data_IF_699289653215
#
_entry.id   IF_699289653215
#
_cell.length_a   1.000
_cell.length_b   1.000
_cell.length_c   1.000
_cell.angle_alpha   90.00
_cell.angle_beta   90.00
_cell.angle_gamma   90.00
#
_symmetry.space_group_name_H-M   'P 1'
#
loop_
_entity.id
_entity.type
_entity.pdbx_description
1 polymer ?
#
# COMPACT_ATOMS: atom_id res chain seq x y z
N UNK A 1 23.35 29.72 -4.05
CA UNK A 1 24.41 28.74 -4.60
C UNK A 1 23.86 28.16 -5.53
N UNK A 2 24.69 27.74 -6.71
CA UNK A 2 23.72 27.73 -8.26
C UNK A 2 23.19 25.98 -7.71
N UNK A 3 22.24 25.11 -8.00
CA UNK A 3 22.08 24.15 -7.79
C UNK A 3 22.98 23.33 -8.45
N UNK A 4 23.35 22.10 -8.22
CA UNK A 4 24.44 20.74 -8.27
C UNK A 4 23.35 20.29 -9.18
N UNK A 5 24.20 19.43 -10.83
CA UNK A 5 23.97 19.12 -12.02
C UNK A 5 23.48 17.51 -10.61
N UNK A 6 22.65 16.65 -11.52
CA UNK A 6 22.29 15.54 -11.47
C UNK A 6 23.71 14.73 -12.42
N UNK A 7 24.66 13.72 -11.68
CA UNK A 7 24.94 12.67 -12.60
C UNK A 7 24.23 11.46 -12.92
N UNK A 8 24.47 11.33 -14.44
CA UNK A 8 23.92 10.19 -14.98
C UNK A 8 25.36 9.18 -15.11
N UNK A 9 25.45 8.25 -14.94
CA UNK A 9 26.58 7.20 -15.21
C UNK A 9 26.20 6.18 -15.81
N UNK A 10 27.28 5.98 -16.52
CA UNK A 10 27.88 4.93 -17.47
C UNK A 10 28.54 4.30 -18.38
N UNK A 11 28.52 3.16 -18.50
CA UNK A 11 30.16 2.49 -19.15
C UNK A 11 30.07 2.23 -20.43
N UNK A 12 31.29 2.65 -20.91
CA UNK A 12 31.50 1.98 -22.23
C UNK A 12 31.21 0.58 -22.59
N UNK A 13 31.21 -0.01 -21.30
CA UNK A 13 31.40 -1.42 -21.91
C UNK A 13 29.87 -2.00 -20.98
N UNK A 14 29.05 -1.42 -21.01
CA UNK A 14 27.71 -1.68 -20.79
C UNK A 14 26.68 -1.47 -22.02
N UNK A 15 26.28 -2.05 -22.66
CA UNK A 15 25.45 -1.78 -24.01
C UNK A 15 24.17 -1.38 -23.98
N UNK A 16 23.57 -1.55 -22.68
CA UNK A 16 21.97 -0.81 -22.35
C UNK A 16 22.97 0.60 -22.30
N UNK A 17 23.48 0.74 -21.19
CA UNK A 17 23.97 2.30 -20.77
C UNK A 17 24.79 3.50 -22.16
N UNK A 18 25.73 2.69 -22.98
CA UNK A 18 25.78 3.21 -24.22
C UNK A 18 24.16 3.69 -25.13
N UNK A 19 23.24 2.53 -25.02
CA UNK A 19 21.98 2.73 -25.92
C UNK A 19 21.22 3.91 -24.72
N UNK A 20 20.89 4.19 -23.85
CA UNK A 20 20.41 4.85 -22.74
C UNK A 20 20.59 6.63 -23.37
N UNK A 21 22.58 6.45 -23.47
CA UNK A 21 23.05 7.76 -23.16
C UNK A 21 22.90 8.18 -24.79
N UNK A 22 22.77 7.04 -25.63
CA UNK A 22 22.99 7.90 -26.83
C UNK A 22 21.88 8.37 -27.10
N UNK A 23 20.62 7.90 -26.72
CA UNK A 23 18.85 8.64 -26.29
C UNK A 23 19.23 9.66 -25.05
N UNK A 24 19.63 10.16 -24.24
CA UNK A 24 19.94 11.26 -23.59
C UNK A 24 20.77 12.38 -24.36
N UNK A 25 21.53 11.96 -24.90
CA UNK A 25 22.16 12.89 -25.87
C UNK A 25 21.79 13.30 -27.45
N UNK A 26 20.36 12.84 -27.77
CA UNK A 26 19.49 13.24 -28.71
C UNK A 26 18.53 14.47 -27.82
N UNK A 27 18.26 14.29 -26.27
CA UNK A 27 17.11 15.00 -25.98
C UNK A 27 17.89 15.94 -25.00
N UNK A 28 18.90 17.04 -25.64
CA UNK A 28 19.38 18.00 -25.42
C UNK A 28 19.55 18.70 -25.87
N UNK A 29 20.48 19.90 -25.89
CA UNK A 29 21.70 20.46 -25.94
C UNK A 29 23.07 20.47 -25.26
N UNK A 30 23.98 19.33 -25.33
CA UNK A 30 24.59 18.86 -24.64
C UNK A 30 26.32 19.16 -25.19
N UNK A 31 27.09 19.81 -24.23
CA UNK A 31 28.44 20.31 -24.44
C UNK A 31 29.30 18.69 -23.73
N UNK A 32 30.01 18.88 -24.85
CA UNK A 32 30.82 17.95 -24.11
C UNK A 32 32.41 18.17 -24.01
N UNK A 33 32.70 17.82 -22.57
CA UNK A 33 34.08 18.08 -21.74
C UNK A 33 35.44 18.28 -23.26
N UNK A 34 35.96 19.20 -23.32
CA UNK A 34 37.11 19.03 -23.92
C UNK A 34 38.47 18.70 -23.34
N UNK A 35 38.37 19.15 -22.23
CA UNK A 35 39.70 17.75 -21.32
C UNK A 35 38.77 16.99 -20.17
N UNK A 36 39.73 15.96 -20.21
CA UNK A 36 38.99 15.22 -18.95
C UNK A 36 40.18 15.34 -17.57
N UNK A 37 40.24 15.30 -16.74
CA UNK A 37 41.30 15.07 -15.51
C UNK A 37 41.99 13.77 -15.76
N UNK A 38 43.54 13.72 -16.16
CA UNK A 38 44.36 12.98 -16.65
C UNK A 38 44.34 11.79 -15.65
N UNK A 39 44.03 12.42 -13.96
CA UNK A 39 44.30 11.24 -13.11
C UNK A 39 42.88 10.67 -12.70
N UNK A 40 41.53 10.71 -13.43
CA UNK A 40 40.77 10.07 -13.37
C UNK A 40 41.07 8.80 -14.65
N UNK A 41 41.58 7.93 -14.51
CA UNK A 41 41.97 7.21 -15.73
C UNK A 41 40.73 6.66 -16.48
N UNK A 42 39.98 5.91 -15.74
CA UNK A 42 38.62 5.23 -15.47
C UNK A 42 37.83 6.12 -16.46
N UNK A 43 37.86 7.39 -16.90
CA UNK A 43 36.87 8.51 -17.29
C UNK A 43 37.06 8.87 -18.60
N UNK A 44 36.14 7.95 -19.02
CA UNK A 44 36.18 8.56 -20.77
C UNK A 44 35.23 9.39 -21.62
N UNK A 45 34.59 9.95 -20.47
CA UNK A 45 33.86 10.89 -21.56
C UNK A 45 32.76 11.86 -20.38
N UNK A 46 32.67 13.24 -20.37
CA UNK A 46 31.76 14.06 -19.80
C UNK A 46 30.72 15.14 -20.70
N UNK A 47 29.41 14.89 -20.62
CA UNK A 47 28.48 15.52 -21.58
C UNK A 47 27.91 16.40 -20.03
N UNK A 48 27.40 17.07 -20.80
CA UNK A 48 26.71 18.58 -19.55
C UNK A 48 26.11 19.06 -20.61
N UNK A 49 24.98 19.28 -19.50
CA UNK A 49 23.69 20.28 -19.93
C UNK A 49 22.96 21.37 -18.73
N UNK A 50 22.24 21.96 -18.74
CA UNK A 50 21.63 22.83 -17.71
C UNK A 50 22.02 22.23 -15.80
N UNK A 51 20.64 21.09 -16.52
CA UNK A 51 20.84 20.41 -15.05
C UNK A 51 20.98 18.59 -15.12
N UNK A 52 21.73 18.41 -16.04
CA UNK A 52 22.22 17.02 -16.02
C UNK A 52 24.06 17.38 -15.99
N UNK A 53 25.13 16.24 -16.28
CA UNK A 53 26.37 15.67 -16.05
C UNK A 53 26.12 14.50 -16.76
N UNK A 54 26.73 13.92 -18.14
CA UNK A 54 26.54 12.31 -17.97
C UNK A 54 28.19 11.94 -18.11
N UNK A 55 28.51 11.08 -16.85
CA UNK A 55 29.80 10.60 -16.45
C UNK A 55 29.77 8.91 -17.27
N UNK A 56 31.04 9.28 -17.64
CA UNK A 56 31.07 8.10 -18.74
C UNK A 56 32.51 7.36 -18.39
N UNK A 57 32.20 6.03 -17.63
CA UNK A 57 33.52 5.27 -17.59
C UNK A 57 34.18 4.59 -18.28
N UNK A 58 34.81 3.59 -18.33
CA UNK A 58 35.47 2.49 -18.95
C UNK A 58 35.52 1.24 -18.62
N UNK A 59 34.96 1.40 -16.94
CA UNK A 59 35.06 -0.04 -16.17
C UNK A 59 33.58 -0.35 -15.56
N UNK A 60 33.42 -1.51 -15.39
CA UNK A 60 32.48 -1.47 -14.97
C UNK A 60 31.77 -1.15 -13.37
N UNK A 61 30.68 -0.69 -13.49
CA UNK A 61 30.06 0.40 -12.21
C UNK A 61 29.72 -0.10 -10.99
N UNK A 62 29.53 -1.47 -11.45
CA UNK A 62 29.35 -2.11 -9.80
C UNK A 62 30.40 -2.26 -8.41
N UNK A 63 31.54 -2.26 -9.64
CA UNK A 63 32.81 -1.95 -8.90
C UNK A 63 33.26 -0.63 -8.28
N UNK A 64 32.82 0.23 -8.28
CA UNK A 64 32.79 1.90 -7.96
C UNK A 64 32.99 2.12 -7.02
N UNK A 65 32.84 1.56 -5.88
CA UNK A 65 33.22 2.04 -4.89
C UNK A 65 33.70 3.15 -4.43
N UNK A 66 32.96 4.50 -3.84
CA UNK A 66 33.18 5.63 -3.40
C UNK A 66 33.57 6.52 -5.03
N UNK A 67 32.54 6.34 -5.91
CA UNK A 67 32.93 6.97 -7.02
C UNK A 67 32.26 8.36 -6.90
N UNK A 68 31.47 8.51 -5.85
CA UNK A 68 30.45 9.78 -5.83
C UNK A 68 31.93 10.35 -5.05
N UNK A 69 33.20 10.28 -4.08
CA UNK A 69 33.96 11.04 -3.76
C UNK A 69 34.82 11.67 -4.75
N UNK A 70 34.93 10.77 -5.90
CA UNK A 70 35.91 10.46 -7.30
C UNK A 70 35.32 11.94 -7.98
N UNK A 71 34.18 11.67 -8.21
CA UNK A 71 33.17 13.15 -8.44
C UNK A 71 33.49 14.01 -8.42
N UNK A 72 33.01 14.13 -6.90
CA UNK A 72 33.42 15.26 -6.06
C UNK A 72 34.89 15.89 -6.41
N UNK A 73 35.85 14.92 -6.52
CA UNK A 73 37.45 15.25 -6.38
C UNK A 73 37.70 16.08 -7.54
N UNK A 74 37.22 15.62 -8.62
CA UNK A 74 37.05 16.03 -9.65
C UNK A 74 36.68 17.39 -10.51
N UNK A 75 35.68 17.53 -9.59
CA UNK A 75 34.76 18.66 -9.78
C UNK A 75 33.74 18.75 -10.43
N UNK A 76 32.87 17.09 -10.49
CA UNK A 76 31.81 16.90 -10.69
C UNK A 76 30.57 16.70 -9.61
N UNK A 77 31.18 17.32 -8.28
CA UNK A 77 29.96 17.46 -7.47
C UNK A 77 28.78 17.29 -7.69
N UNK A 78 27.69 16.05 -6.96
CA UNK A 78 26.68 16.08 -7.46
C UNK A 78 25.77 16.11 -6.22
N UNK A 79 24.09 16.14 -5.96
CA UNK A 79 23.48 15.52 -4.51
C UNK A 79 22.95 14.14 -4.99
N UNK A 80 22.72 13.74 -6.58
CA UNK A 80 22.07 12.47 -7.18
C UNK A 80 23.05 11.82 -8.15
N UNK A 81 23.22 10.54 -8.25
CA UNK A 81 23.02 9.79 -9.24
C UNK A 81 22.64 9.13 -9.83
N UNK A 82 22.03 8.99 -11.12
CA UNK A 82 21.27 7.37 -11.75
C UNK A 82 22.49 7.05 -12.53
N UNK A 83 22.19 5.85 -12.69
CA UNK A 83 23.25 4.86 -13.33
C UNK A 83 22.06 4.02 -14.41
N UNK A 84 22.47 4.42 -15.48
CA UNK A 84 22.04 3.64 -16.84
C UNK A 84 23.09 2.59 -17.37
N UNK A 85 22.18 1.65 -16.85
CA UNK A 85 22.68 -0.09 -16.96
C UNK A 85 21.97 -0.58 -17.71
N UNK A 86 22.43 -1.95 -17.75
CA UNK A 86 21.82 -3.68 -18.38
C UNK A 86 21.27 -4.18 -17.12
N UNK A 87 20.43 -4.58 -16.83
CA UNK A 87 19.81 -6.00 -16.65
C UNK A 87 20.16 -7.30 -16.84
N UNK A 88 21.07 -8.35 -16.55
CA UNK A 88 21.21 -9.43 -17.32
C UNK A 88 20.45 -10.70 -16.45
N UNK A 89 19.48 -11.37 -17.02
CA UNK A 89 18.90 -12.27 -16.47
C UNK A 89 18.50 -13.33 -17.43
N UNK A 90 18.43 -14.75 -17.38
CA UNK A 90 18.33 -16.27 -17.99
C UNK A 90 17.09 -16.37 -18.41
N UNK A 91 15.90 -15.44 -17.67
CA UNK A 91 14.63 -15.86 -17.72
C UNK A 91 13.96 -15.09 -19.17
N UNK A 92 14.93 -14.49 -20.27
CA UNK A 92 14.87 -13.54 -21.32
C UNK A 92 13.39 -12.65 -21.74
N UNK A 93 13.03 -12.48 -20.55
CA UNK A 93 11.73 -11.09 -20.51
C UNK A 93 12.17 -9.88 -20.58
N UNK A 94 11.59 -9.51 -21.43
CA UNK A 94 11.32 -7.71 -22.03
C UNK A 94 11.38 -7.06 -20.23
N UNK A 95 12.13 -6.25 -19.77
CA UNK A 95 11.88 -5.89 -18.74
C UNK A 95 12.65 -4.23 -18.20
N UNK A 96 12.11 -2.92 -18.30
CA UNK A 96 13.03 -1.71 -17.67
C UNK A 96 12.56 -1.95 -15.99
N UNK A 97 13.53 -1.39 -15.68
CA UNK A 97 13.82 -1.66 -14.02
C UNK A 97 14.56 -0.62 -13.46
N UNK A 98 14.29 -0.78 -12.34
CA UNK A 98 15.33 0.59 -11.28
C UNK A 98 15.42 -0.58 -9.67
N UNK A 99 16.65 0.07 -9.45
CA UNK A 99 16.62 -0.30 -7.88
C UNK A 99 18.13 -0.07 -7.31
N UNK A 100 18.16 -0.60 -5.96
CA UNK A 100 18.80 0.37 -5.02
C UNK A 100 20.36 -0.71 -4.74
N UNK A 101 21.81 -0.34 -4.79
CA UNK A 101 22.66 -1.28 -4.65
C UNK A 101 22.93 -1.49 -2.98
N UNK A 102 23.58 -2.42 -2.95
CA UNK A 102 23.45 -3.11 -1.40
C UNK A 102 24.04 -4.70 -1.38
N UNK A 103 24.33 -5.39 -0.16
CA UNK A 103 24.65 -6.79 0.03
C UNK A 103 24.41 -6.97 1.29
N UNK A 104 23.72 -8.50 1.62
CA UNK A 104 23.41 -8.67 2.72
C UNK A 104 24.47 -9.89 3.09
N UNK A 105 24.73 -11.12 2.38
CA UNK A 105 25.50 -11.90 2.87
C UNK A 105 27.25 -12.00 2.19
N UNK A 106 27.21 -11.63 0.78
CA UNK A 106 28.54 -11.88 0.18
C UNK A 106 27.97 -10.45 -1.09
N UNK A 107 29.15 -10.11 -1.18
CA UNK A 107 29.52 -8.77 -2.58
C UNK A 107 30.15 -9.47 -3.33
N UNK A 108 29.62 -10.86 -3.97
CA UNK A 108 30.14 -11.66 -5.46
C UNK A 108 30.27 -10.07 -6.43
N UNK A 109 29.49 -9.78 -6.61
CA UNK A 109 29.38 -8.22 -7.62
C UNK A 109 29.63 -6.87 -7.43
N UNK A 110 30.67 -6.48 -6.40
CA UNK A 110 30.80 -5.27 -6.04
C UNK A 110 30.24 -4.93 -4.77
N UNK A 111 30.88 -3.95 -4.35
CA UNK A 111 30.40 -3.19 -3.06
C UNK A 111 30.94 -4.36 -1.51
N UNK A 112 30.66 -4.05 -0.18
CA UNK A 112 31.04 -5.09 0.95
C UNK A 112 29.73 -5.78 1.41
N UNK A 113 30.19 -7.18 1.88
CA UNK A 113 28.77 -7.52 2.73
C UNK A 113 28.59 -6.45 3.58
N UNK A 114 26.91 -7.07 4.02
CA UNK A 114 26.61 -5.78 4.91
C UNK A 114 26.72 -4.66 4.81
N UNK A 115 26.48 -4.03 3.41
CA UNK A 115 26.58 -2.86 3.58
C UNK A 115 25.57 -2.41 1.80
N UNK A 116 24.75 -1.24 2.23
CA UNK A 116 23.44 -0.85 1.49
C UNK A 116 24.30 0.99 0.91
N UNK A 117 23.84 0.93 -0.27
CA UNK A 117 23.87 2.29 -0.44
C UNK A 117 23.05 3.19 -0.20
N UNK A 118 22.90 4.36 -0.14
CA UNK A 118 21.94 5.78 -0.42
C UNK A 118 20.93 5.85 -1.22
N UNK A 119 20.07 5.17 -0.96
CA UNK A 119 19.10 5.33 -1.95
C UNK A 119 17.96 6.26 -1.98
N UNK A 120 17.33 6.33 -3.14
CA UNK A 120 16.64 7.86 -3.48
C UNK A 120 14.85 7.02 -3.57
N UNK A 121 14.31 6.53 -2.85
CA UNK A 121 12.87 6.22 -3.29
C UNK A 121 12.54 7.00 -3.84
N UNK A 122 12.42 8.38 -3.94
CA UNK A 122 11.18 9.37 -4.19
C UNK A 122 11.24 9.19 -5.81
N UNK A 123 13.36 9.54 -6.34
CA UNK A 123 13.58 9.61 -7.64
C UNK A 123 13.29 8.33 -8.30
N UNK A 124 13.33 6.84 -7.54
CA UNK A 124 13.29 5.87 -8.31
C UNK A 124 11.64 5.65 -8.83
N UNK A 125 10.96 5.92 -7.28
CA UNK A 125 9.80 6.10 -8.01
C UNK A 125 9.24 6.98 -9.20
N UNK A 126 9.60 7.90 -9.34
CA UNK A 126 9.10 8.72 -10.33
C UNK A 126 9.73 8.21 -11.72
N UNK A 127 11.14 7.49 -11.98
CA UNK A 127 11.65 6.87 -12.76
C UNK A 127 10.61 5.37 -13.27
N UNK A 128 10.48 4.75 -12.48
CA UNK A 128 9.98 3.89 -12.60
C UNK A 128 8.46 3.96 -13.55
N UNK A 129 7.23 5.24 -12.71
CA UNK A 129 6.01 5.47 -13.10
C UNK A 129 6.10 6.38 -14.26
N UNK A 130 7.47 6.74 -14.91
CA UNK A 130 7.58 7.40 -15.99
C UNK A 130 7.95 6.28 -17.11
N UNK A 131 8.64 5.24 -16.80
CA UNK A 131 8.82 4.10 -17.74
C UNK A 131 7.21 3.40 -18.51
N UNK A 132 6.45 3.30 -16.72
CA UNK A 132 4.74 2.57 -17.44
C UNK A 132 4.33 3.16 -17.93
N UNK A 133 4.61 5.24 -17.99
CA UNK A 133 3.88 5.72 -18.62
C UNK A 133 4.25 5.54 -20.46
N UNK A 134 5.86 5.82 -20.13
CA UNK A 134 6.13 5.90 -21.50
C UNK A 134 6.07 4.24 -22.46
N UNK A 135 6.13 2.88 -21.50
CA UNK A 135 5.87 1.70 -22.44
C UNK A 135 4.37 1.45 -22.66
N UNK A 136 3.42 2.14 -22.22
CA UNK A 136 2.02 1.84 -22.79
C UNK A 136 2.23 1.08 -24.11
N UNK A 137 2.70 1.13 -25.10
CA UNK A 137 2.57 0.84 -26.59
C UNK A 137 4.30 -0.31 -26.82
N UNK A 138 4.78 -0.01 -25.99
CA UNK A 138 5.99 -0.84 -25.93
C UNK A 138 5.95 -2.32 -25.41
N UNK A 139 6.40 -3.41 -25.65
CA UNK A 139 6.37 -4.68 -25.20
C UNK A 139 7.58 -4.70 -23.57
N UNK A 140 7.46 -3.67 -22.51
CA UNK A 140 8.21 -4.17 -21.85
C UNK A 140 7.73 -3.99 -20.31
N UNK A 141 7.92 -5.09 -19.09
CA UNK A 141 7.36 -4.98 -18.16
C UNK A 141 7.97 -4.19 -16.93
N UNK A 142 7.65 -3.35 -16.13
CA UNK A 142 7.74 -2.29 -15.18
C UNK A 142 7.95 -3.21 -13.92
N UNK A 143 9.56 -3.27 -13.35
CA UNK A 143 9.81 -4.28 -12.07
C UNK A 143 10.50 -3.20 -11.59
N UNK A 144 10.60 -2.57 -10.25
CA UNK A 144 11.38 -3.04 -9.27
C UNK A 144 12.54 -3.94 -9.20
N UNK A 145 13.82 -3.99 -8.86
CA UNK A 145 14.34 -5.05 -8.25
C UNK A 145 14.76 -4.64 -7.09
N UNK A 146 14.83 -6.31 -6.45
CA UNK A 146 15.77 -6.52 -4.77
C UNK A 146 16.82 -5.33 -4.59
N UNK A 147 17.26 -5.17 -3.82
CA UNK A 147 19.04 -4.78 -3.49
C UNK A 147 19.30 -5.76 -3.60
N UNK A 148 20.48 -5.36 -4.66
CA UNK A 148 21.82 -6.47 -4.58
C UNK A 148 22.68 -5.65 -5.66
N UNK A 149 24.16 -5.97 -5.30
CA UNK A 149 25.51 -6.10 -5.97
C UNK A 149 25.52 -4.59 -5.39
N UNK A 150 27.27 -4.51 -5.40
CA UNK A 150 27.91 -2.68 -5.78
C UNK A 150 27.27 -1.69 -6.32
N UNK A 151 28.04 -0.97 -6.38
CA UNK A 151 28.77 -0.23 -5.28
C UNK A 151 28.07 0.11 -4.09
N UNK A 152 28.73 -0.35 -3.19
CA UNK A 152 27.86 -0.35 -1.58
C UNK A 152 28.27 1.02 -0.50
N UNK A 153 29.81 0.93 -0.80
CA UNK A 153 30.04 2.68 -0.36
C UNK A 153 30.16 3.90 -1.05
N UNK A 154 28.96 3.92 -0.91
CA UNK A 154 28.62 5.38 -1.60
C UNK A 154 27.37 6.35 -0.68
N UNK A 155 28.09 7.71 -0.55
CA UNK A 155 27.35 8.89 0.37
C UNK A 155 26.16 9.25 -0.29
N UNK A 156 26.02 9.41 -1.50
CA UNK A 156 25.09 10.31 -2.27
C UNK A 156 24.18 9.31 -2.40
N UNK A 157 22.83 9.77 -2.34
CA UNK A 157 21.30 8.99 -3.50
C UNK A 157 22.24 8.73 -4.90
N UNK A 158 22.06 7.11 -4.80
CA UNK A 158 22.23 6.61 -5.93
C UNK A 158 20.73 5.52 -6.26
N UNK A 159 20.67 6.03 -8.02
CA UNK A 159 19.66 4.96 -8.46
C UNK A 159 20.02 4.22 -9.87
N UNK A 160 19.75 3.18 -9.97
CA UNK A 160 20.06 2.12 -10.93
C UNK A 160 18.38 2.24 -12.15
N UNK A 161 18.73 2.59 -13.12
CA UNK A 161 17.66 2.45 -14.21
C UNK A 161 18.16 1.86 -15.28
N UNK A 162 17.66 0.66 -15.63
CA UNK A 162 18.03 -0.49 -16.75
C UNK A 162 17.39 -1.14 -17.71
N UNK A 163 17.59 -1.35 -18.81
CA UNK A 163 17.55 -2.26 -19.87
C UNK A 163 17.68 -3.90 -19.56
N UNK A 164 16.59 -4.99 -19.29
CA UNK A 164 16.81 -6.18 -19.46
C UNK A 164 16.23 -6.62 -20.52
N UNK A 165 16.40 -8.18 -20.94
CA UNK A 165 17.26 -8.72 -19.99
C UNK A 165 18.57 -9.55 -20.74
N UNK A 166 18.68 -9.31 -21.96
CA UNK A 166 19.83 -9.82 -22.80
C UNK A 166 20.09 -8.50 -24.03
N UNK A 167 21.19 -8.77 -25.26
CA UNK A 167 21.17 -8.03 -26.06
C UNK A 167 20.47 -7.56 -26.76
N UNK A 168 18.94 -8.72 -27.13
CA UNK A 168 18.16 -8.06 -27.99
C UNK A 168 17.49 -6.94 -27.20
N UNK A 169 17.54 -6.80 -26.16
CA UNK A 169 16.79 -5.74 -25.74
C UNK A 169 17.76 -4.35 -24.94
N UNK A 170 19.28 -4.54 -24.78
CA UNK A 170 20.02 -3.64 -24.53
C UNK A 170 20.23 -2.99 -25.98
N UNK A 171 20.29 -3.62 -26.89
CA UNK A 171 20.62 -2.60 -27.86
C UNK A 171 19.06 -1.98 -28.67
N UNK A 172 18.18 -1.94 -27.98
CA UNK A 172 16.61 -1.90 -28.34
C UNK A 172 16.70 0.02 -28.68
N UNK A 173 16.39 0.35 -29.22
CA UNK A 173 16.38 1.84 -29.51
C UNK A 173 14.83 2.56 -28.97
N UNK A 174 14.10 2.09 -28.63
CA UNK A 174 12.77 2.05 -28.04
C UNK A 174 12.50 2.21 -26.63
N UNK A 175 13.70 1.20 -25.81
CA UNK A 175 14.02 0.87 -24.71
C UNK A 175 14.92 2.08 -24.23
N UNK A 176 15.67 2.92 -24.89
CA UNK A 176 16.92 3.35 -24.80
C UNK A 176 15.98 4.32 -24.63
N UNK A 177 15.02 4.86 -25.44
CA UNK A 177 14.62 6.23 -25.80
C UNK A 177 13.76 6.38 -24.28
N UNK A 178 12.63 4.94 -23.76
CA UNK A 178 11.96 5.19 -22.37
C UNK A 178 13.14 5.25 -21.37
N UNK A 179 14.00 4.71 -20.93
CA UNK A 179 14.83 4.78 -20.18
C UNK A 179 14.90 6.21 -20.35
N UNK A 180 16.06 6.73 -21.20
CA UNK A 180 16.28 7.65 -21.61
C UNK A 180 15.69 9.51 -20.77
N UNK A 181 14.25 9.00 -21.32
CA UNK A 181 13.16 9.97 -21.32
C UNK A 181 12.88 9.87 -19.71
N UNK A 182 12.47 8.77 -19.49
CA UNK A 182 12.56 8.60 -17.83
C UNK A 182 13.09 8.95 -17.23
N UNK A 183 14.30 9.15 -17.54
CA UNK A 183 15.85 9.35 -16.23
C UNK A 183 15.37 11.01 -16.72
N UNK A 184 15.18 12.44 -17.45
CA UNK A 184 15.13 13.51 -17.92
C UNK A 184 13.96 13.96 -17.16
N UNK A 185 12.39 13.22 -16.93
CA UNK A 185 11.90 13.74 -16.62
C UNK A 185 11.55 13.23 -15.21
N UNK A 186 12.59 12.42 -14.19
CA UNK A 186 12.13 12.43 -13.29
C UNK A 186 12.40 13.48 -12.07
N UNK A 187 11.60 13.90 -11.14
CA UNK A 187 11.57 14.47 -9.95
C UNK A 187 11.67 13.85 -8.69
N UNK A 188 11.68 14.79 -7.82
CA UNK A 188 11.82 13.99 -6.50
C UNK A 188 10.42 13.71 -6.17
N UNK A 189 9.80 13.05 -5.34
CA UNK A 189 8.63 12.60 -5.05
C UNK A 189 8.62 12.48 -3.48
N UNK A 190 7.81 13.44 -2.93
CA UNK A 190 7.69 13.33 -1.24
C UNK A 190 6.56 12.31 -0.84
N UNK A 191 6.89 10.93 -0.81
CA UNK A 191 6.27 9.87 -0.61
C UNK A 191 6.36 9.41 0.67
N UNK A 192 5.64 8.73 1.55
CA UNK A 192 5.71 7.62 2.28
C UNK A 192 6.72 6.40 2.03
N UNK A 193 8.04 6.24 2.61
CA UNK A 193 8.82 5.23 1.71
C UNK A 193 8.21 3.91 3.12
N UNK A 194 8.57 3.05 2.28
CA UNK A 194 8.56 1.86 3.22
C UNK A 194 9.86 1.17 2.98
N UNK A 195 10.55 0.06 4.15
CA UNK A 195 11.32 -0.41 3.70
C UNK A 195 10.37 -2.19 2.94
N UNK A 196 10.96 -2.90 2.21
CA UNK A 196 10.19 -4.35 1.50
C UNK A 196 10.47 -5.70 2.00
N UNK A 197 10.29 -7.01 2.77
CA UNK A 197 10.76 -8.34 2.63
C UNK A 197 9.59 -9.05 2.09
N UNK A 198 10.71 -10.18 1.61
CA UNK A 198 10.01 -10.60 0.89
C UNK A 198 10.09 -10.68 -0.93
N UNK A 199 9.47 -11.59 -1.26
CA UNK A 199 9.00 -12.15 -3.15
C UNK A 199 10.07 -12.73 -3.40
N UNK A 200 10.64 -12.24 -4.44
CA UNK A 200 11.65 -12.70 -5.87
C UNK A 200 12.39 -11.49 -6.01
N UNK A 201 13.47 -11.28 -7.10
CA UNK A 201 14.23 -10.66 -7.09
C UNK A 201 13.57 -9.19 -7.60
N UNK A 202 12.34 -9.45 -8.76
CA UNK A 202 11.42 -8.56 -9.06
C UNK A 202 10.64 -7.89 -8.53
N UNK A 203 10.15 -8.44 -7.33
CA UNK A 203 9.80 -7.48 -6.02
C UNK A 203 8.31 -7.08 -6.17
N UNK A 204 7.50 -8.05 -7.43
CA UNK A 204 6.61 -7.93 -8.08
C UNK A 204 5.26 -7.26 -7.43
N UNK A 205 5.27 -7.61 -6.19
CA UNK A 205 4.37 -7.12 -4.95
C UNK A 205 4.64 -5.37 -4.67
N UNK A 206 5.44 -5.24 -4.63
CA UNK A 206 6.26 -3.75 -3.87
C UNK A 206 6.12 -3.47 -5.33
N UNK A 207 6.58 -3.60 -6.23
CA UNK A 207 6.46 -2.86 -7.87
C UNK A 207 5.20 -2.51 -7.93
N UNK A 208 4.25 -2.95 -7.85
CA UNK A 208 2.38 -3.24 -7.88
C UNK A 208 2.24 -1.68 -7.06
N UNK A 209 2.56 -2.16 -5.59
CA UNK A 209 2.46 -0.73 -4.64
C UNK A 209 2.62 0.28 -5.18
N UNK A 210 4.08 0.52 -5.38
CA UNK A 210 5.08 1.48 -5.76
C UNK A 210 4.22 2.37 -7.30
N UNK A 211 3.82 1.44 -7.95
CA UNK A 211 2.95 1.79 -9.02
C UNK A 211 1.72 2.42 -9.19
N UNK A 212 0.57 1.77 -8.04
CA UNK A 212 -0.57 1.93 -8.04
C UNK A 212 -0.93 2.87 -6.66
N UNK A 213 -0.02 2.89 -5.92
CA UNK A 213 -0.05 3.43 -4.48
C UNK A 213 0.87 4.48 -4.11
N UNK A 214 0.40 6.02 -3.33
CA UNK A 214 1.24 6.92 -3.19
C UNK A 214 2.12 6.54 -2.22
N UNK A 215 3.07 5.69 -2.17
CA UNK A 215 4.18 5.23 -1.63
C UNK A 215 5.57 5.09 -2.38
N UNK A 216 6.49 4.90 -1.78
CA UNK A 216 7.73 4.24 -2.18
C UNK A 216 8.19 3.54 -1.58
N UNK A 217 9.67 2.88 -2.36
CA UNK A 217 10.20 2.03 -1.41
C UNK A 217 11.64 2.46 -1.61
N UNK A 218 12.05 2.26 -0.28
CA UNK A 218 13.89 1.87 -0.21
C UNK A 218 14.09 0.59 -0.69
N UNK A 219 15.35 0.01 0.32
CA UNK A 219 16.04 -1.22 0.10
C UNK A 219 15.00 -1.97 0.34
N UNK A 220 14.86 -3.43 -0.70
CA UNK A 220 14.07 -4.75 -0.93
C UNK A 220 14.79 -5.89 -0.59
N UNK A 221 14.78 -6.56 0.17
CA UNK A 221 15.21 -7.65 0.28
C UNK A 221 14.17 -9.17 0.12
N UNK A 222 14.58 -10.42 -1.09
CA UNK A 222 14.06 -11.41 -1.30
C UNK A 222 13.89 -12.75 -0.68
N UNK A 223 12.84 -13.42 -0.73
CA UNK A 223 12.81 -14.24 0.59
C UNK A 223 14.03 -14.97 0.54
N UNK A 224 15.00 -15.45 -0.12
CA UNK A 224 16.50 -15.67 -0.39
C UNK A 224 17.57 -15.38 0.41
N UNK A 225 17.20 -14.07 1.01
CA UNK A 225 17.96 -13.06 1.72
C UNK A 225 17.53 -12.72 2.80
N UNK A 226 16.22 -13.31 3.19
CA UNK A 226 16.29 -13.34 4.59
C UNK A 226 16.51 -13.24 6.03
N UNK A 227 17.46 -15.18 5.92
CA UNK A 227 17.67 -15.27 6.67
C UNK A 227 18.93 -15.13 7.40
N UNK A 228 19.82 -14.67 6.42
CA UNK A 228 20.74 -13.56 6.86
C UNK A 228 20.53 -11.93 6.81
N UNK A 229 19.83 -11.44 7.36
CA UNK A 229 19.32 -10.05 7.49
C UNK A 229 19.41 -9.94 9.21
N UNK A 230 20.32 -9.40 9.49
CA UNK A 230 20.62 -8.33 10.83
C UNK A 230 19.87 -7.65 11.51
N UNK A 231 19.62 -7.22 12.47
CA UNK A 231 19.30 -5.63 12.78
C UNK A 231 20.08 -4.65 12.62
N UNK A 232 21.62 -4.55 12.33
CA UNK A 232 22.32 -3.80 11.92
C UNK A 232 21.88 -3.25 9.94
N UNK A 233 21.62 -4.35 9.50
CA UNK A 233 21.32 -3.89 8.01
C UNK A 233 20.33 -3.70 7.90
N UNK A 234 18.98 -3.99 9.00
CA UNK A 234 17.43 -3.02 8.85
C UNK A 234 17.21 -1.78 9.33
N UNK A 235 18.32 -1.67 10.58
CA UNK A 235 18.76 -0.09 11.08
C UNK A 235 19.47 0.76 9.47
N UNK A 236 20.05 -0.03 9.01
CA UNK A 236 20.76 0.65 7.99
C UNK A 236 19.92 1.39 6.32
N UNK A 237 18.99 0.19 6.39
CA UNK A 237 18.29 0.12 5.51
C UNK A 237 16.77 1.02 5.47
N UNK A 238 16.77 1.10 6.63
CA UNK A 238 15.44 2.61 6.91
C UNK A 238 16.62 4.14 6.99
N UNK A 239 17.68 4.14 7.63
CA UNK A 239 18.57 5.42 7.56
C UNK A 239 18.87 5.79 6.25
N UNK A 240 19.32 4.76 5.52
CA UNK A 240 19.80 5.20 4.68
C UNK A 240 18.68 5.02 2.92
N UNK A 241 17.24 4.90 3.42
CA UNK A 241 16.22 4.90 2.57
C UNK A 241 15.40 6.12 3.13
N UNK A 242 15.86 6.69 3.91
CA UNK A 242 14.35 7.45 5.10
C UNK A 242 13.51 7.04 4.88
N UNK A 243 13.39 5.84 5.32
CA UNK A 243 11.91 5.22 5.43
C UNK A 243 10.96 5.30 6.50
N UNK A 244 9.58 5.38 5.80
CA UNK A 244 8.47 5.35 7.66
C UNK A 244 8.04 4.18 7.95
N UNK A 245 8.58 3.64 7.00
CA UNK A 245 8.03 2.14 7.97
C UNK A 245 7.98 0.59 6.91
N UNK A 246 7.60 -0.90 7.16
CA UNK A 246 8.03 -1.89 6.53
C UNK A 246 6.49 -2.30 5.85
N UNK A 247 7.16 -3.50 4.92
CA UNK A 247 6.22 -3.72 4.29
C UNK A 247 6.66 -5.34 4.39
N UNK A 248 5.34 -6.19 4.24
CA UNK A 248 6.25 -7.74 4.02
C UNK A 248 5.09 -8.09 2.89
N UNK A 249 5.66 -9.05 2.43
CA UNK A 249 5.00 -9.85 1.37
C UNK A 249 5.17 -11.37 2.12
N UNK A 250 3.62 -10.84 3.49
CA UNK A 250 3.46 -12.00 4.09
C UNK A 250 3.16 -13.54 3.74
N UNK A 251 2.66 -13.53 1.93
CA UNK A 251 2.53 -14.82 1.88
C UNK A 251 3.79 -15.74 0.86
N UNK A 252 4.83 -14.82 0.68
CA UNK A 252 6.45 -15.28 0.49
C UNK A 252 7.05 -15.64 1.44
N UNK A 253 7.06 -14.65 2.45
CA UNK A 253 8.20 -14.98 3.43
C UNK A 253 7.76 -16.50 4.72
N UNK A 254 8.93 -17.22 4.60
CA UNK A 254 8.82 -18.13 5.74
C UNK A 254 8.19 -17.12 7.21
N UNK A 255 7.56 -18.31 8.00
CA UNK A 255 6.57 -17.76 8.71
C UNK A 255 7.84 -17.46 10.14
N UNK A 256 8.72 -18.47 10.02
CA UNK A 256 10.24 -17.66 10.92
C UNK A 256 10.79 -16.74 11.30
N UNK A 257 10.85 -16.69 9.46
CA UNK A 257 11.81 -14.97 9.17
C UNK A 257 10.90 -13.95 9.55
N UNK A 258 9.58 -14.40 9.29
CA UNK A 258 8.90 -13.32 9.44
C UNK A 258 8.72 -12.38 10.66
N UNK A 259 8.36 -13.40 11.48
CA UNK A 259 8.35 -13.07 13.07
C UNK A 259 9.76 -12.46 13.82
N UNK A 260 10.76 -13.07 13.58
CA UNK A 260 11.95 -12.56 13.80
C UNK A 260 12.43 -11.04 13.35
N UNK A 261 12.28 -11.15 11.75
CA UNK A 261 12.05 -9.72 10.85
C UNK A 261 10.95 -8.83 11.57
N UNK A 262 10.22 -8.90 12.09
CA UNK A 262 9.02 -7.94 12.83
C UNK A 262 9.08 -8.10 14.35
N UNK A 263 10.08 -8.23 15.26
CA UNK A 263 10.49 -8.10 16.11
C UNK A 263 11.34 -7.63 16.41
N UNK A 264 12.34 -7.31 15.51
CA UNK A 264 13.46 -6.28 15.22
C UNK A 264 13.03 -4.60 14.83
N UNK A 265 11.76 -5.38 13.59
CA UNK A 265 11.46 -3.61 12.87
C UNK A 265 10.70 -2.97 14.16
N UNK A 266 9.90 -3.54 15.28
CA UNK A 266 9.08 -3.25 16.21
C UNK A 266 10.46 -2.80 17.42
N UNK A 267 11.66 -3.07 17.36
CA UNK A 267 12.63 -2.95 18.67
C UNK A 267 13.31 -1.62 17.99
N UNK A 268 13.28 -1.81 16.72
CA UNK A 268 13.50 -0.54 15.74
C UNK A 268 12.48 1.36 16.27
N UNK A 269 11.33 0.47 16.94
CA UNK A 269 10.04 1.74 16.46
C UNK A 269 9.74 2.17 15.29
N UNK A 270 10.10 1.01 14.20
CA UNK A 270 8.81 1.28 13.24
C UNK A 270 7.74 0.82 13.04
N UNK A 271 6.62 1.31 12.26
CA UNK A 271 5.29 0.59 12.17
C UNK A 271 5.43 -0.12 10.77
N UNK A 272 4.75 -1.63 11.14
CA UNK A 272 4.59 -2.49 9.96
C UNK A 272 3.20 -2.37 9.25
N UNK A 273 3.23 -2.29 8.22
CA UNK A 273 1.58 -1.67 7.26
C UNK A 273 1.38 -2.98 6.29
N UNK A 274 0.23 -3.32 6.33
CA UNK A 274 -0.49 -4.74 5.35
C UNK A 274 -0.81 -3.72 4.08
N UNK A 275 -1.09 -4.39 2.95
CA UNK A 275 -1.83 -4.02 1.91
C UNK A 275 -2.73 -3.01 2.14
N UNK A 276 -3.69 -3.56 2.76
CA UNK A 276 -4.72 -2.83 3.35
C UNK A 276 -4.66 -1.15 3.69
N UNK A 277 -3.55 -1.21 4.47
CA UNK A 277 -3.26 0.16 5.33
C UNK A 277 -2.63 1.35 4.74
N UNK A 278 -1.89 0.19 3.07
CA UNK A 278 -1.13 0.83 2.45
C UNK A 278 -2.51 1.89 1.58
N UNK A 279 -3.35 1.33 1.29
CA UNK A 279 -4.39 1.34 0.30
C UNK A 279 -5.41 2.47 0.98
N UNK A 280 -5.27 2.47 2.28
CA UNK A 280 -5.67 3.65 3.19
C UNK A 280 -5.17 4.94 3.45
N UNK A 281 -3.29 4.72 3.34
CA UNK A 281 -2.44 5.50 3.14
C UNK A 281 -2.57 6.45 1.74
N UNK A 282 -2.91 6.04 0.63
CA UNK A 282 -3.08 6.84 -0.65
C UNK A 282 -4.02 8.40 -0.99
N UNK A 283 -2.96 9.42 -1.03
CA UNK A 283 -3.48 10.49 -0.94
C UNK A 283 -3.38 11.51 0.18
N UNK A 284 -2.92 10.43 1.34
CA UNK A 284 -3.26 10.98 2.31
C UNK A 284 -1.45 11.53 3.02
N UNK A 285 -1.57 12.89 3.74
CA UNK A 285 -0.37 13.05 4.67
C UNK A 285 -0.17 11.99 5.84
N UNK A 286 0.78 11.53 5.82
CA UNK A 286 1.28 10.43 6.77
C UNK A 286 1.27 10.71 8.16
N UNK A 287 1.34 12.19 8.70
CA UNK A 287 0.66 12.10 10.58
C UNK A 287 -0.55 11.96 10.17
N UNK A 288 -1.55 12.62 9.61
CA UNK A 288 -2.76 12.18 8.99
C UNK A 288 -3.42 11.35 9.35
N UNK A 289 -2.11 10.12 8.26
CA UNK A 289 -2.65 8.44 8.46
C UNK A 289 -2.25 7.99 9.88
N UNK A 290 -1.25 8.49 10.19
CA UNK A 290 -0.68 7.83 11.77
C UNK A 290 -1.53 8.03 12.51
N UNK A 291 -2.91 9.02 12.79
CA UNK A 291 -3.23 9.68 13.61
C UNK A 291 -4.31 8.52 13.48
N UNK A 292 -5.13 8.73 12.54
CA UNK A 292 -6.51 7.46 11.85
C UNK A 292 -6.17 6.31 12.45
N UNK A 293 -4.34 5.78 12.01
CA UNK A 293 -4.43 4.20 12.56
C UNK A 293 -4.18 3.86 13.67
N UNK A 294 -3.76 5.02 14.34
CA UNK A 294 -3.41 5.22 16.29
C UNK A 294 -5.24 4.93 16.74
N UNK A 295 -6.17 5.66 16.30
CA UNK A 295 -7.33 5.64 16.61
C UNK A 295 -7.57 4.39 16.30
N UNK A 296 -8.03 4.28 15.59
CA UNK A 296 -8.47 2.34 14.88
C UNK A 296 -8.21 1.81 15.92
N UNK A 297 -6.79 1.38 15.72
CA UNK A 297 -5.78 0.17 16.80
C UNK A 297 -6.42 0.48 17.52
N UNK A 298 -6.67 1.93 19.04
CA UNK A 298 -7.23 1.57 20.11
C UNK A 298 -8.45 1.13 20.30
N UNK A 299 -9.68 1.87 18.82
CA UNK A 299 -10.54 1.38 19.22
C UNK A 299 -10.90 -0.12 18.86
N UNK A 300 -10.68 -0.94 17.79
CA UNK A 300 -10.75 -2.13 17.72
C UNK A 300 -9.37 -2.87 17.14
N UNK A 301 -8.19 -3.35 18.35
CA UNK A 301 -6.97 -3.96 17.96
C UNK A 301 -7.34 -4.97 16.92
N UNK A 302 -6.07 -5.16 16.03
CA UNK A 302 -6.14 -6.13 14.69
C UNK A 302 -7.47 -5.49 13.39
N UNK A 303 -8.52 -4.71 14.04
CA UNK A 303 -8.88 -4.36 13.32
C UNK A 303 -8.66 -3.35 11.56
N UNK A 304 -9.14 -4.08 10.88
CA UNK A 304 -9.05 -3.49 9.36
C UNK A 304 -9.78 -1.85 9.41
N UNK A 305 -9.50 -0.60 9.08
CA UNK A 305 -9.92 0.40 9.36
C UNK A 305 -9.98 0.88 7.58
N UNK A 306 -11.47 2.00 7.47
CA UNK A 306 -11.34 2.34 6.36
C UNK A 306 -11.92 3.27 6.17
N UNK A 307 -10.86 4.49 5.40
CA UNK A 307 -11.17 6.11 5.04
C UNK A 307 -12.04 6.07 3.88
N UNK A 308 -13.70 6.48 4.63
CA UNK A 308 -14.30 6.76 3.60
C UNK A 308 -13.66 7.73 2.03
N UNK A 309 -14.29 7.63 1.06
CA UNK A 309 -13.86 8.13 0.15
C UNK A 309 -14.96 10.17 0.48
N UNK A 310 -16.33 10.28 0.90
CA UNK A 310 -16.24 11.27 1.52
C UNK A 310 -15.27 12.03 2.33
N UNK A 311 -14.76 11.56 3.52
CA UNK A 311 -13.82 11.88 4.64
C UNK A 311 -12.76 12.45 4.13
N UNK A 312 -12.28 11.48 2.83
CA UNK A 312 -11.40 11.87 2.08
C UNK A 312 -11.17 13.56 1.38
N UNK A 313 -12.46 13.45 0.20
CA UNK A 313 -12.35 14.31 -0.76
C UNK A 313 -13.25 15.56 0.18
N UNK A 314 -13.83 15.78 1.40
CA UNK A 314 -14.30 16.93 1.70
C UNK A 314 -13.22 16.88 3.13
N UNK A 315 -13.04 16.43 3.90
CA UNK A 315 -11.83 16.52 5.16
C UNK A 315 -10.78 17.07 4.83
N UNK A 316 -9.82 15.15 4.18
CA UNK A 316 -8.64 15.23 4.31
C UNK A 316 -7.67 15.54 3.40
N UNK A 317 -8.23 15.79 2.12
CA UNK A 317 -7.42 17.01 1.75
C UNK A 317 -7.81 18.32 0.65
N UNK A 318 -7.89 18.92 2.05
CA UNK A 318 -8.32 20.31 2.31
C UNK A 318 -7.19 20.96 2.83
N UNK A 319 -6.36 22.25 2.07
CA UNK A 319 -5.41 23.02 3.28
C UNK A 319 -5.33 23.29 4.42
N UNK A 320 -6.97 23.93 4.69
CA UNK A 320 -7.54 24.00 5.63
C UNK A 320 -7.34 23.56 7.14
N UNK A 321 -7.14 22.41 6.46
CA UNK A 321 -7.02 21.03 8.09
C UNK A 321 -5.75 21.22 8.90
N UNK A 322 -5.25 21.60 8.23
CA UNK A 322 -3.35 22.22 9.40
C UNK A 322 -3.96 22.93 10.10
N UNK A 323 -4.70 23.96 10.11
CA UNK A 323 -4.55 24.82 11.18
C UNK A 323 -5.64 24.93 12.06
N UNK A 324 -6.54 23.73 12.32
CA UNK A 324 -7.74 23.43 13.53
C UNK A 324 -7.29 21.93 13.66
N UNK A 325 -5.87 21.85 14.64
CA UNK A 325 -5.82 20.87 14.74
C UNK A 325 -7.06 19.62 15.22
N UNK A 326 -6.56 18.47 14.72
CA UNK A 326 -6.98 17.27 15.33
C UNK A 326 -8.63 16.70 15.73
N UNK A 327 -9.26 17.51 14.26
CA UNK A 327 -10.98 17.43 15.00
C UNK A 327 -11.17 15.62 14.47
N UNK A 328 -10.94 14.59 15.03
CA UNK A 328 -11.41 13.32 14.78
C UNK A 328 -12.10 13.04 15.84
N UNK A 329 -13.06 12.77 16.07
CA UNK A 329 -13.54 11.97 17.14
C UNK A 329 -14.35 10.45 17.50
N UNK A 330 -13.83 9.62 18.29
CA UNK A 330 -14.55 8.32 18.51
C UNK A 330 -15.98 8.36 18.44
N UNK A 331 -16.87 7.75 17.70
CA UNK A 331 -18.21 7.56 18.30
C UNK A 331 -18.94 6.33 18.37
N UNK A 332 -19.75 5.94 19.08
CA UNK A 332 -19.70 4.68 19.06
C UNK A 332 -22.09 4.63 18.89
N UNK A 333 -21.99 3.60 17.99
CA UNK A 333 -23.47 3.28 17.65
C UNK A 333 -23.63 2.13 18.45
N UNK A 334 -25.06 1.39 18.51
CA UNK A 334 -25.55 0.56 18.96
C UNK A 334 -25.22 -0.64 18.62
N UNK A 335 -24.25 -1.55 18.53
CA UNK A 335 -23.45 -2.39 18.54
C UNK A 335 -24.72 -3.83 17.87
N UNK A 336 -26.07 -3.53 18.56
CA UNK A 336 -27.02 -4.62 18.39
C UNK A 336 -27.38 -4.17 17.26
N UNK A 337 -27.68 -2.65 16.47
CA UNK A 337 -28.09 -2.28 15.58
C UNK A 337 -27.47 -2.46 14.31
N UNK A 338 -25.87 -2.30 14.83
CA UNK A 338 -25.32 -2.86 13.82
C UNK A 338 -24.92 -4.66 13.11
N UNK A 339 -24.83 -5.06 13.94
CA UNK A 339 -24.59 -6.85 13.80
C UNK A 339 -26.00 -7.26 13.15
N UNK A 340 -27.37 -6.24 13.22
CA UNK A 340 -28.94 -7.19 13.15
C UNK A 340 -28.85 -6.50 11.24
N UNK A 341 -28.55 -5.06 11.47
CA UNK A 341 -28.13 -4.40 10.08
C UNK A 341 -27.37 -5.44 9.15
N UNK A 342 -25.96 -5.38 9.89
CA UNK A 342 -25.18 -6.57 8.92
C UNK A 342 -25.93 -8.25 8.44
N UNK A 343 -26.39 -8.31 9.13
CA UNK A 343 -26.83 -9.73 9.09
C UNK A 343 -28.14 -9.33 8.11
N UNK A 344 -29.00 -8.77 8.12
CA UNK A 344 -29.92 -8.36 6.96
C UNK A 344 -29.21 -8.04 5.71
N UNK A 345 -28.54 -6.84 5.67
CA UNK A 345 -28.10 -6.37 4.46
C UNK A 345 -26.44 -5.69 4.22
N UNK A 346 -25.52 -6.76 4.26
CA UNK A 346 -24.24 -6.37 4.18
C UNK A 346 -23.78 -5.08 3.41
N UNK A 347 -24.17 -5.75 2.38
CA UNK A 347 -23.66 -4.77 1.34
C UNK A 347 -24.39 -3.73 1.02
N UNK A 348 -25.84 -3.10 1.69
CA UNK A 348 -26.53 -1.86 2.01
C UNK A 348 -25.63 -1.14 3.10
N UNK A 349 -25.49 -1.64 4.36
CA UNK A 349 -24.81 -1.18 5.24
C UNK A 349 -23.85 -0.24 4.62
N UNK A 350 -22.57 -1.56 4.03
CA UNK A 350 -21.12 -0.72 3.54
C UNK A 350 -21.44 0.60 2.88
N UNK A 351 -22.38 0.19 1.81
CA UNK A 351 -23.49 1.13 0.38
C UNK A 351 -22.91 2.87 1.14
N UNK A 352 -24.00 2.21 2.63
CA UNK A 352 -24.19 3.90 3.75
C UNK A 352 -23.18 4.60 4.04
N UNK A 353 -22.40 3.78 4.95
CA UNK A 353 -20.95 3.96 5.16
C UNK A 353 -20.19 4.65 4.49
N UNK A 354 -19.78 3.95 2.77
CA UNK A 354 -19.09 4.83 2.07
C UNK A 354 -19.20 6.52 1.95
N UNK A 355 -20.82 6.19 1.80
CA UNK A 355 -21.43 7.69 1.39
C UNK A 355 -21.27 8.62 2.81
N UNK A 356 -20.71 8.06 3.98
CA UNK A 356 -20.47 9.54 4.87
C UNK A 356 -19.26 9.93 5.35
N UNK A 357 -19.11 11.13 5.87
CA UNK A 357 -17.98 11.30 6.12
C UNK A 357 -16.95 10.95 7.42
N UNK A 358 -16.60 9.40 6.80
CA UNK A 358 -16.15 8.69 8.51
C UNK A 358 -14.97 8.08 8.85
N UNK A 359 -14.31 7.44 9.01
CA UNK A 359 -13.61 5.87 9.34
C UNK A 359 -14.45 4.40 10.39
N UNK A 360 -14.39 3.84 9.05
CA UNK A 360 -15.40 2.53 9.95
C UNK A 360 -14.09 1.46 10.13
N UNK A 361 -14.26 0.00 10.94
CA UNK A 361 -13.28 -0.42 11.22
C UNK A 361 -14.26 -1.65 11.15
N UNK A 362 -13.39 -2.76 9.71
CA UNK A 362 -13.97 -4.22 9.66
C UNK A 362 -12.94 -4.89 10.88
N UNK A 363 -13.97 -5.62 11.49
CA UNK A 363 -13.21 -7.12 12.22
C UNK A 363 -11.96 -7.95 11.68
N UNK A 364 -11.64 -8.55 11.99
CA UNK A 364 -11.27 -10.21 11.61
C UNK A 364 -12.36 -11.22 11.37
N UNK A 365 -13.44 -11.08 11.75
CA UNK A 365 -14.69 -11.97 11.78
C UNK A 365 -15.55 -11.56 10.64
N UNK A 366 -15.31 -10.16 10.15
CA UNK A 366 -15.54 -9.69 8.84
C UNK A 366 -16.55 -8.64 9.49
N UNK A 367 -16.99 -8.65 10.57
CA UNK A 367 -18.29 -7.67 11.19
C UNK A 367 -18.01 -6.17 11.28
N UNK A 368 -18.40 -5.44 11.14
CA UNK A 368 -18.25 -3.67 11.50
C UNK A 368 -18.15 -3.69 13.04
N UNK A 369 -17.27 -2.68 13.65
CA UNK A 369 -17.24 -1.77 14.80
C UNK A 369 -18.19 -1.37 14.64
N UNK A 370 -18.77 -0.91 16.16
CA UNK A 370 -19.92 -0.18 16.68
C UNK A 370 -19.24 0.91 16.99
N UNK A 371 -18.30 1.20 17.02
CA UNK A 371 -16.99 2.80 16.99
C UNK A 371 -16.58 3.12 15.78
N UNK A 372 -16.61 4.13 15.23
CA UNK A 372 -16.27 5.15 14.04
C UNK A 372 -15.69 6.16 14.24
N UNK A 373 -14.87 6.83 13.54
CA UNK A 373 -13.85 7.87 13.64
C UNK A 373 -14.66 9.25 13.20
N UNK A 374 -15.16 10.09 13.42
CA UNK A 374 -15.69 11.31 12.47
C UNK A 374 -15.27 12.62 12.90
N UNK A 375 -15.46 13.60 12.30
CA UNK A 375 -15.32 14.87 12.30
C UNK A 375 -16.04 15.19 13.57
N UNK A 376 -15.25 16.33 14.54
CA UNK A 376 -16.08 16.30 15.84
C UNK A 376 -17.36 17.33 15.67
N UNK A 377 -17.35 18.14 14.72
CA UNK A 377 -18.26 18.60 14.02
C UNK A 377 -19.52 17.97 13.82
N UNK A 378 -19.44 17.20 12.76
CA UNK A 378 -20.20 16.25 12.43
C UNK A 378 -20.97 15.21 13.27
N UNK A 379 -20.38 14.21 14.24
CA UNK A 379 -20.70 13.72 14.82
C UNK A 379 -22.38 13.45 14.91
N UNK A 380 -22.94 14.10 15.45
CA UNK A 380 -24.32 14.33 15.70
C UNK A 380 -24.82 14.06 14.60
N UNK A 381 -25.06 14.73 14.04
CA UNK A 381 -25.37 14.41 12.12
C UNK A 381 -25.40 12.89 11.61
N UNK A 382 -23.92 13.04 11.69
CA UNK A 382 -23.32 11.48 11.07
C UNK A 382 -24.09 10.15 11.88
N UNK A 383 -23.84 10.34 13.28
CA UNK A 383 -24.36 9.60 14.04
C UNK A 383 -25.67 9.04 13.78
N UNK A 384 -26.76 10.13 13.34
CA UNK A 384 -28.22 10.21 13.22
C UNK A 384 -28.49 9.48 12.00
N UNK A 385 -27.30 9.93 10.94
CA UNK A 385 -28.02 9.43 9.26
C UNK A 385 -27.49 8.05 9.46
N UNK A 386 -26.34 7.67 9.96
CA UNK A 386 -26.01 6.02 10.46
C UNK A 386 -27.24 5.03 11.14
N UNK A 387 -27.84 5.81 11.87
CA UNK A 387 -28.84 4.71 13.16
C UNK A 387 -30.10 4.92 11.97
N UNK A 388 -30.89 6.04 10.88
CA UNK A 388 -31.57 6.25 10.55
C UNK A 388 -31.49 5.51 9.03
N UNK A 389 -30.34 5.08 8.37
CA UNK A 389 -30.18 4.22 7.39
C UNK A 389 -29.88 2.67 7.81
N UNK A 390 -29.51 2.40 9.22
CA UNK A 390 -29.70 0.86 9.83
C UNK A 390 -31.31 0.78 9.77
N UNK A 391 -31.66 1.73 10.05
CA UNK A 391 -33.67 1.52 10.29
C UNK A 391 -34.03 0.88 9.09
N UNK A 392 -33.71 2.11 7.98
CA UNK A 392 -34.51 1.31 6.87
C UNK A 392 -33.92 0.14 5.94
N UNK A 393 -32.95 0.04 6.42
CA UNK A 393 -32.27 -1.53 5.77
C UNK A 393 -33.01 -2.22 6.41
N UNK A 394 -33.07 -2.56 7.84
CA UNK A 394 -33.84 -3.32 8.57
C UNK A 394 -35.47 -3.39 8.39
N UNK A 395 -36.28 -1.91 7.69
CA UNK A 395 -37.35 -2.18 7.68
C UNK A 395 -37.85 -2.97 5.95
N UNK A 396 -36.72 -3.22 5.13
CA UNK A 396 -36.88 -4.04 4.09
C UNK A 396 -37.05 -5.33 4.03
N UNK A 397 -36.31 -5.91 5.39
CA UNK A 397 -35.80 -7.25 5.46
C UNK A 397 -36.77 -7.68 6.26
N UNK A 398 -37.22 -7.03 7.24
CA UNK A 398 -38.34 -7.09 8.44
C UNK A 398 -39.34 -6.47 8.73
N UNK A 399 -40.36 -6.67 9.78
CA UNK A 399 -41.40 -5.90 10.45
C UNK A 399 -40.81 -5.10 11.26
N UNK A 400 -40.86 -3.59 11.15
CA UNK A 400 -39.82 -3.10 12.24
C UNK A 400 -40.88 -1.95 13.13
N UNK A 401 -41.06 -2.25 14.33
CA UNK A 401 -41.40 -0.77 14.77
C UNK A 401 -40.57 -0.12 15.78
N UNK A 402 -40.67 1.35 15.31
CA UNK A 402 -39.51 2.17 16.34
C UNK A 402 -40.37 3.06 17.06
N UNK A 403 -40.06 2.72 18.66
CA UNK A 403 -40.39 3.93 19.72
C UNK A 403 -39.61 4.85 20.21
N UNK A 404 -39.26 5.93 19.56
CA UNK A 404 -38.86 7.00 19.69
C UNK A 404 -38.55 8.04 21.43
N UNK A 405 -39.27 7.20 21.82
CA UNK A 405 -39.55 8.20 23.40
C UNK A 405 -38.09 7.05 24.10
N UNK A 406 -38.27 5.76 23.66
CA UNK A 406 -37.26 5.02 24.34
C UNK A 406 -36.14 4.64 24.03
N UNK A 407 -35.77 5.36 22.52
CA UNK A 407 -34.31 4.88 22.13
C UNK A 407 -34.79 3.37 21.79
N UNK A 408 -35.64 2.47 21.11
CA UNK A 408 -35.85 1.19 21.00
C UNK A 408 -36.44 1.10 19.54
N UNK A 409 -35.87 0.01 19.22
CA UNK A 409 -36.35 -0.60 17.68
C UNK A 409 -36.69 -2.01 17.99
N UNK A 410 -37.78 -2.66 17.92
CA UNK A 410 -38.47 -3.98 18.08
C UNK A 410 -38.60 -4.62 16.13
N UNK A 411 -37.74 -5.46 16.16
CA UNK A 411 -37.83 -6.57 15.16
C UNK A 411 -38.70 -7.38 15.17
N UNK A 412 -40.01 -7.76 14.71
CA UNK A 412 -40.41 -8.97 14.85
C UNK A 412 -40.22 -9.22 13.70
N UNK A 413 -39.99 -11.09 13.92
CA UNK A 413 -39.63 -12.22 13.43
C UNK A 413 -40.76 -13.35 13.33
N UNK A 414 -41.09 -13.73 12.15
CA UNK A 414 -42.31 -14.98 11.91
C UNK A 414 -40.94 -16.65 11.91
N UNK A 415 -41.34 -17.35 12.33
CA UNK A 415 -40.71 -18.22 11.83
C UNK A 415 -41.74 -19.79 12.18
N UNK A 416 -41.60 -20.17 11.42
CA UNK A 416 -42.44 -21.85 11.18
C UNK A 416 -41.88 -22.73 12.45
N UNK A 417 -43.16 -23.11 13.31
CA UNK A 417 -42.45 -23.72 14.41
C UNK A 417 -43.08 -25.58 14.18
N UNK A 418 -42.10 -26.34 14.05
CA UNK A 418 -42.61 -27.72 13.66
C UNK A 418 -43.39 -27.93 14.43
N UNK A 419 -43.23 -28.04 16.24
CA UNK A 419 -44.06 -28.19 17.23
C UNK A 419 -45.09 -27.77 16.94
N UNK A 420 -45.72 -26.12 16.95
CA UNK A 420 -46.86 -25.95 16.66
C UNK A 420 -47.54 -26.69 15.78
N UNK A 421 -46.84 -26.80 14.31
CA UNK A 421 -47.44 -27.42 13.38
C UNK A 421 -47.82 -28.69 13.61
N UNK A 422 -46.94 -29.71 14.50
CA UNK A 422 -47.11 -31.31 15.36
C UNK A 422 -48.15 -31.23 16.04
N UNK A 423 -48.35 -30.18 17.13
CA UNK A 423 -49.79 -29.95 17.87
C UNK A 423 -50.68 -29.43 17.21
N UNK A 424 -50.85 -29.07 15.82
CA UNK A 424 -52.16 -28.91 14.99
C UNK A 424 -52.21 -30.23 13.94
N UNK A 425 -51.51 -30.96 14.09
CA UNK A 425 -52.02 -32.72 13.84
C UNK A 425 -51.02 -32.78 12.31
N UNK A 426 -49.79 -31.99 12.18
CA UNK A 426 -48.98 -31.92 10.59
C UNK A 426 -47.94 -32.38 11.43
N UNK A 427 -48.00 -33.76 10.23
CA UNK A 427 -46.59 -34.71 10.08
C UNK A 427 -45.49 -33.76 9.41
N UNK A 428 -43.83 -33.85 10.09
CA UNK A 428 -43.58 -33.71 8.87
C UNK A 428 -43.51 -33.90 7.55
N UNK A 429 -42.75 -33.23 6.64
CA UNK A 429 -43.03 -33.62 4.79
C UNK A 429 -43.35 -32.24 4.12
N UNK A 430 -44.23 -32.31 3.02
CA UNK A 430 -43.86 -31.15 2.29
C UNK A 430 -45.21 -30.40 2.75
N UNK A 431 -45.80 -30.73 3.27
CA UNK A 431 -46.62 -29.33 4.39
C UNK A 431 -46.05 -28.77 5.18
N UNK A 432 -44.72 -29.22 5.93
CA UNK A 432 -44.08 -28.00 6.94
C UNK A 432 -43.06 -27.22 6.11
N UNK A 433 -42.84 -27.74 4.21
CA UNK A 433 -42.28 -26.85 3.19
C UNK A 433 -43.36 -25.62 2.94
N UNK A 434 -44.58 -26.08 2.57
CA UNK A 434 -45.74 -24.90 2.19
C UNK A 434 -45.98 -24.32 3.03
N UNK A 435 -45.99 -24.61 4.30
CA UNK A 435 -46.36 -23.83 5.51
C UNK A 435 -45.20 -22.86 5.79
N UNK A 436 -43.71 -23.32 5.80
CA UNK A 436 -42.60 -22.07 5.79
C UNK A 436 -42.67 -21.20 4.87
N UNK A 437 -43.39 -21.50 4.36
CA UNK A 437 -43.29 -20.57 3.08
C UNK A 437 -44.71 -19.59 3.00
N UNK A 438 -45.24 -19.27 3.91
CA UNK A 438 -46.28 -18.52 4.32
C UNK A 438 -47.62 -19.25 3.15
N UNK A 439 -47.77 -20.38 2.58
CA UNK A 439 -48.75 -21.47 2.10
C UNK A 439 -49.54 -21.67 3.14
N UNK A 440 -51.05 -21.67 2.87
CA UNK A 440 -52.04 -22.15 3.98
C UNK A 440 -52.06 -23.49 3.28
N UNK A 441 -52.26 -24.81 3.74
CA UNK A 441 -52.83 -26.16 3.66
C UNK A 441 -53.47 -26.30 4.58
N UNK A 442 -54.55 -27.85 3.74
CA UNK A 442 -55.75 -28.51 4.20
C UNK A 442 -55.41 -29.20 4.69
N UNK A 443 -55.54 -29.84 6.13
CA UNK A 443 -55.47 -31.20 6.66
C UNK A 443 -56.57 -31.80 7.17
N UNK A 444 -57.08 -32.97 7.42
CA UNK A 444 -57.79 -33.69 7.87
C UNK A 444 -59.45 -32.32 7.67
N UNK A 445 -59.52 -31.96 6.60
CA UNK A 445 -61.13 -31.10 6.42
C UNK A 445 -60.33 -29.59 7.07
N UNK A 446 -59.78 -29.52 7.74
CA UNK A 446 -59.33 -28.43 8.79
C UNK A 446 -58.34 -27.20 7.76
N UNK A 447 -58.43 -25.81 6.99
CA UNK A 447 -57.56 -25.12 6.62
C UNK A 447 -56.57 -24.62 8.32
N UNK A 448 -55.20 -24.83 7.82
CA UNK A 448 -54.20 -24.46 8.45
C UNK A 448 -53.51 -23.27 7.76
N UNK A 449 -53.76 -22.19 8.19
CA UNK A 449 -52.92 -20.70 7.84
C UNK A 449 -51.35 -20.62 8.65
N UNK A 450 -50.20 -20.33 7.62
CA UNK A 450 -49.11 -20.47 8.36
C UNK A 450 -49.16 -19.41 10.13
N UNK A 451 -49.75 -18.29 10.03
CA UNK A 451 -49.85 -17.62 11.85
C UNK A 451 -50.17 -18.49 12.54
N UNK A 452 -50.96 -19.11 12.40
CA UNK A 452 -51.29 -20.40 13.18
C UNK A 452 -50.28 -21.68 13.61
N UNK A 453 -49.66 -21.67 13.21
CA UNK A 453 -48.11 -22.98 13.13
C UNK A 453 -46.85 -21.70 13.24
N UNK A 454 -46.85 -20.52 13.24
CA UNK A 454 -45.31 -19.66 13.21
C UNK A 454 -45.42 -19.07 14.69
N UNK A 455 -44.44 -18.92 15.30
CA UNK A 455 -43.78 -18.37 16.07
C UNK A 455 -43.44 -17.03 16.16
N UNK A 456 -43.93 -15.85 16.62
CA UNK A 456 -43.89 -14.33 16.26
C UNK A 456 -42.46 -14.21 17.26
N UNK A 457 -41.28 -13.94 17.01
CA UNK A 457 -40.13 -13.54 18.14
C UNK A 457 -40.14 -11.93 17.97
N UNK A 458 -40.15 -11.17 19.02
CA UNK A 458 -40.13 -10.21 18.91
C UNK A 458 -38.59 -10.00 19.70
N UNK A 459 -37.60 -9.01 18.96
CA UNK A 459 -36.24 -8.72 19.10
C UNK A 459 -36.28 -7.07 19.82
N UNK A 460 -35.85 -6.80 20.93
CA UNK A 460 -35.38 -5.41 21.02
C UNK A 460 -33.76 -5.14 20.90
N UNK A 461 -33.99 -3.59 20.25
CA UNK A 461 -32.85 -3.28 19.91
C UNK A 461 -32.37 -2.09 20.21
N UNK A 462 -31.58 -1.86 21.53
CA UNK A 462 -32.01 -0.46 21.87
C UNK A 462 -30.78 0.41 20.69
N UNK A 463 -31.16 1.71 20.62
CA UNK A 463 -30.45 2.81 19.55
C UNK A 463 -29.31 3.87 20.14
N UNK A 464 -29.29 3.71 21.31
CA UNK A 464 -27.89 3.90 22.25
C UNK A 464 -27.70 3.03 22.65
N UNK A 465 -25.95 2.59 23.02
CA UNK A 465 -25.53 2.03 24.38
C UNK A 465 -25.51 2.41 25.41
N UNK A 466 -26.54 2.02 25.99
CA UNK A 466 -26.60 2.61 27.34
C UNK A 466 -25.10 2.64 28.27
N UNK A 467 -25.48 4.21 29.16
CA UNK A 467 -24.18 4.15 29.75
C UNK A 467 -24.09 2.75 30.94
N UNK A 468 -22.99 1.80 30.83
CA UNK A 468 -22.66 0.87 31.55
C UNK A 468 -23.48 0.82 32.70
N UNK A 469 -24.44 -0.11 33.08
CA UNK A 469 -24.79 -0.58 34.22
C UNK A 469 -23.61 -1.46 35.17
N UNK A 470 -22.93 -1.08 35.81
CA UNK A 470 -21.73 -1.31 36.69
C UNK A 470 -22.56 -1.92 37.40
N UNK A 471 -21.71 -3.90 37.38
CA UNK A 471 -21.88 -4.89 37.95
C UNK A 471 -23.54 -5.20 38.36
N UNK A 472 -23.65 -6.11 37.74
CA UNK A 472 -24.32 -7.92 38.62
C UNK A 472 -23.12 -8.50 38.71
N UNK A 473 -22.93 -8.79 39.88
CA UNK A 473 -22.09 -9.51 40.92
C UNK A 473 -22.36 -10.98 40.69
#
# INVERSE_FOLDING_TARGET
MKSKKINILCSTVDRAGQNIKEHLLLKGEWEKAKNLPEAWEELAGVYENKDYRIIEIDQHHIYQDRIDQKMKKYGFDTDLIIVASKHKSSDGRSVLTAHFTGNVKSADFGGKPYELSVASPGIMSSILKNMQTQAREANYEINMESTHHGPSDIRIPMVYAEIGSGEKQWSDPDAGEIVARSILEAEEMDLPVAIGFGGGHYASRQTKLLLEEDIAFGHNFPDYQLADIDKDLIEQAFLKSGADFAYFDRKSMPSAERERIREIIEELGYPILREGDIKELKGLEWDRFLRIRYMAEKLCSGGRFRITDRLRSQYLNSEGWVQEGNNLKDSEISSKLVQETFSADRGSLLNTLEELPLVYIERDNGTISNHMIIPAEHVKITMQDITNECIKILKEHYEVKYAPQENLLYIVTERFSPMMAKDMGINPGPLYGKLANMETVTVNGKTIRPDMVHERKIKEIPLTNSPNNPTRS
#
